data_IF_490409728658
#
_entry.id   IF_490409728658
#
_cell.length_a   1.000
_cell.length_b   1.000
_cell.length_c   1.000
_cell.angle_alpha   90.00
_cell.angle_beta   90.00
_cell.angle_gamma   90.00
#
_symmetry.space_group_name_H-M   'P 1'
#
loop_
_entity.id
_entity.type
_entity.pdbx_description
1 polymer ?
#
# COMPACT_ATOMS: atom_id res chain seq x y z
N UNK A 1 -8.94 7.88 24.52
CA UNK A 1 -9.29 9.48 23.97
C UNK A 1 -10.75 9.84 23.29
N UNK A 2 -11.07 10.64 23.05
CA UNK A 2 -12.40 11.52 22.87
C UNK A 2 -13.00 10.58 21.60
N UNK A 3 -14.02 10.34 20.80
CA UNK A 3 -14.33 10.50 19.42
C UNK A 3 -14.24 11.53 18.36
N UNK A 4 -13.07 12.51 18.44
CA UNK A 4 -13.23 13.46 17.65
C UNK A 4 -11.94 14.00 16.95
N UNK A 5 -12.14 14.12 15.67
CA UNK A 5 -10.96 14.42 14.88
C UNK A 5 -9.47 15.33 15.80
N UNK A 6 -10.03 16.73 16.04
CA UNK A 6 -8.79 17.62 16.66
C UNK A 6 -8.57 16.61 18.27
N UNK A 7 -9.16 15.96 18.41
CA UNK A 7 -8.54 15.13 19.85
C UNK A 7 -7.77 14.23 19.42
N UNK A 8 -7.45 13.50 18.02
CA UNK A 8 -6.67 12.83 17.62
C UNK A 8 -5.48 13.44 16.96
N UNK A 9 -5.77 14.98 16.33
CA UNK A 9 -4.10 15.30 16.28
C UNK A 9 -3.50 16.04 17.27
N UNK A 10 -3.96 16.29 17.93
CA UNK A 10 -3.86 17.25 19.50
C UNK A 10 -3.12 15.96 20.38
N UNK A 11 -3.04 14.71 20.20
CA UNK A 11 -2.52 13.16 20.46
C UNK A 11 -0.99 13.39 20.11
N UNK A 12 -1.50 13.06 18.63
CA UNK A 12 -0.31 13.28 17.72
C UNK A 12 0.93 14.27 17.79
N UNK A 13 -0.12 15.38 18.08
CA UNK A 13 1.28 16.34 18.20
C UNK A 13 2.07 16.20 19.53
N UNK A 14 1.22 15.92 20.62
CA UNK A 14 1.74 15.64 21.90
C UNK A 14 2.49 14.49 21.97
N UNK A 15 2.40 13.65 20.95
CA UNK A 15 3.50 12.15 21.12
C UNK A 15 4.48 12.72 20.32
N UNK A 16 4.89 13.14 19.03
CA UNK A 16 5.55 13.73 18.47
C UNK A 16 6.49 14.51 19.04
N UNK A 17 5.95 15.17 19.91
CA UNK A 17 6.66 16.43 20.65
C UNK A 17 7.84 15.68 22.03
N UNK A 18 7.73 14.26 22.37
CA UNK A 18 8.00 13.21 23.03
C UNK A 18 8.99 12.29 22.42
N UNK A 19 9.93 11.75 23.05
CA UNK A 19 11.29 11.04 22.31
C UNK A 19 10.62 9.56 22.98
N UNK A 20 9.88 9.18 23.91
CA UNK A 20 9.33 7.99 23.93
C UNK A 20 8.03 7.21 23.43
N UNK A 21 7.90 5.77 23.33
CA UNK A 21 7.06 5.22 22.42
C UNK A 21 5.53 5.99 23.43
N UNK A 22 4.68 6.46 22.39
CA UNK A 22 3.13 6.66 22.71
C UNK A 22 2.09 6.37 22.51
N UNK A 23 1.22 5.26 23.26
CA UNK A 23 -0.06 4.58 22.95
C UNK A 23 -1.03 5.55 22.75
N UNK A 24 -1.86 5.56 21.64
CA UNK A 24 -3.00 6.24 21.69
C UNK A 24 -4.23 5.14 21.32
N UNK A 25 -4.29 5.00 22.48
CA UNK A 25 -6.15 4.16 22.24
C UNK A 25 -7.19 5.28 21.68
N UNK A 26 -7.64 4.78 20.87
CA UNK A 26 -8.63 5.49 19.83
C UNK A 26 -10.15 5.05 20.40
N UNK A 27 -11.04 5.80 20.58
CA UNK A 27 -12.50 5.63 20.78
C UNK A 27 -13.21 4.30 19.75
N UNK A 28 -13.66 3.10 20.92
CA UNK A 28 -14.57 1.96 19.86
C UNK A 28 -15.56 2.49 19.10
N UNK A 29 -15.46 2.08 17.32
CA UNK A 29 -16.54 2.29 16.30
C UNK A 29 -16.70 4.13 16.00
N UNK A 30 -15.40 4.50 16.19
CA UNK A 30 -15.06 6.06 15.91
C UNK A 30 -14.90 6.22 14.64
N UNK A 31 -15.16 7.08 14.27
CA UNK A 31 -14.74 7.44 12.57
C UNK A 31 -13.90 8.78 12.68
N UNK A 32 -12.87 8.97 12.97
CA UNK A 32 -12.07 10.36 12.82
C UNK A 32 -11.67 11.00 11.92
N UNK A 33 -12.86 11.69 11.40
CA UNK A 33 -13.02 12.15 9.26
C UNK A 33 -11.99 13.19 9.56
N UNK A 34 -11.22 13.38 8.30
CA UNK A 34 -10.30 14.37 8.32
C UNK A 34 -10.64 15.15 7.26
N UNK A 35 -11.50 16.21 6.86
CA UNK A 35 -11.21 17.86 6.43
C UNK A 35 -10.67 18.15 5.20
N UNK A 36 -9.53 18.70 6.20
CA UNK A 36 -8.31 19.28 5.30
C UNK A 36 -6.65 18.57 5.95
N UNK A 37 -5.93 18.92 4.66
CA UNK A 37 -4.60 18.75 5.03
C UNK A 37 -3.74 19.37 6.55
N UNK A 38 -2.62 19.22 6.78
CA UNK A 38 -1.83 19.86 7.80
C UNK A 38 -1.28 21.30 7.34
N UNK A 39 -1.28 22.23 7.98
CA UNK A 39 -0.57 23.46 7.49
C UNK A 39 0.55 23.10 6.41
N UNK A 40 1.02 23.41 5.32
CA UNK A 40 1.93 23.92 4.50
C UNK A 40 2.24 21.80 3.72
N UNK A 41 1.22 21.27 3.54
CA UNK A 41 1.35 19.60 3.72
C UNK A 41 0.41 19.19 2.69
N UNK A 42 0.76 17.95 2.20
CA UNK A 42 -0.42 17.22 1.50
C UNK A 42 -1.10 15.91 2.44
N UNK A 43 -1.01 15.84 3.67
CA UNK A 43 -1.26 14.96 4.84
C UNK A 43 -1.95 15.57 5.54
N UNK A 44 -3.17 14.77 6.17
CA UNK A 44 -4.39 14.85 6.76
C UNK A 44 -3.81 14.97 8.25
N UNK A 45 -3.38 13.97 8.64
CA UNK A 45 -2.67 13.95 10.36
C UNK A 45 -1.84 14.97 10.23
N UNK A 46 -0.49 14.88 11.18
CA UNK A 46 0.49 15.25 11.76
C UNK A 46 0.74 14.15 11.12
N UNK A 47 2.54 14.66 10.90
CA UNK A 47 3.54 13.70 9.91
C UNK A 47 4.06 12.89 11.35
N UNK A 48 4.11 11.80 11.36
CA UNK A 48 4.91 10.82 12.21
C UNK A 48 5.97 10.77 12.40
N UNK A 49 6.61 11.13 13.51
CA UNK A 49 7.99 11.65 13.37
C UNK A 49 9.14 11.18 14.94
N UNK A 50 7.79 10.64 15.74
CA UNK A 50 8.28 10.06 16.56
C UNK A 50 7.37 8.27 16.50
N UNK A 51 8.27 7.71 17.88
CA UNK A 51 7.10 5.96 17.53
C UNK A 51 5.98 6.55 18.64
N UNK A 52 5.11 6.04 17.48
CA UNK A 52 3.53 6.25 17.97
C UNK A 52 2.96 4.97 17.35
N UNK A 53 1.78 4.60 18.62
CA UNK A 53 0.91 3.18 18.26
C UNK A 53 -0.29 3.61 18.25
N UNK A 54 -1.18 3.18 17.46
CA UNK A 54 -2.90 3.55 17.15
C UNK A 54 -3.24 2.33 17.93
N UNK A 55 -3.90 1.89 19.26
CA UNK A 55 -5.02 1.03 19.39
C UNK A 55 -6.12 1.20 18.99
N UNK A 56 -6.76 1.21 18.09
CA UNK A 56 -8.52 0.40 17.61
C UNK A 56 -9.10 -0.82 18.01
N UNK A 57 -8.11 -2.03 18.43
CA UNK A 57 -8.84 -3.39 18.86
C UNK A 57 -9.59 -2.89 20.21
N UNK A 58 -9.79 -1.74 20.68
CA UNK A 58 -10.63 -1.77 22.70
C UNK A 58 -11.86 -1.74 21.72
N UNK A 59 -13.29 -2.69 22.92
CA UNK A 59 -14.15 -2.58 22.76
C UNK A 59 -15.00 -3.01 21.67
N UNK A 60 -14.15 -3.61 20.83
CA UNK A 60 -15.11 -4.12 19.76
C UNK A 60 -15.40 -3.79 18.32
N UNK A 61 -15.76 -2.83 18.52
CA UNK A 61 -15.94 -1.14 17.55
C UNK A 61 -14.98 -1.61 16.28
N UNK A 62 -15.47 -1.20 15.04
CA UNK A 62 -14.44 -0.91 13.68
C UNK A 62 -13.95 1.15 14.00
N UNK A 63 -12.60 0.72 14.24
CA UNK A 63 -12.46 2.55 14.41
C UNK A 63 -11.45 2.85 12.71
N UNK A 64 -12.05 4.02 12.72
CA UNK A 64 -11.47 4.49 11.30
C UNK A 64 -10.95 6.13 10.94
N UNK A 65 -9.89 6.21 10.73
CA UNK A 65 -9.26 7.74 10.42
C UNK A 65 -9.26 7.69 8.83
N UNK A 66 -10.31 8.67 8.51
CA UNK A 66 -10.88 8.88 6.92
C UNK A 66 -10.70 10.12 6.70
N UNK A 67 -10.69 10.85 5.46
CA UNK A 67 -11.08 11.58 4.39
C UNK A 67 -11.68 11.96 4.43
N UNK A 68 -12.60 13.07 4.74
CA UNK A 68 -14.07 13.57 4.03
C UNK A 68 -14.44 13.46 3.03
N UNK A 69 -15.40 12.63 2.48
CA UNK A 69 -16.27 12.65 1.29
C UNK A 69 -17.16 13.67 0.58
N UNK A 70 -17.32 14.85 1.53
CA UNK A 70 -18.05 15.99 1.18
C UNK A 70 -18.01 16.32 -0.19
N UNK A 71 -18.62 17.14 -0.85
CA UNK A 71 -18.39 17.99 -1.54
C UNK A 71 -17.21 19.18 -1.23
N UNK A 72 -16.15 19.28 -2.52
CA UNK A 72 -14.98 19.67 -1.99
C UNK A 72 -14.33 19.99 -0.93
N UNK A 73 -14.27 19.22 -0.16
CA UNK A 73 -13.06 18.21 0.52
C UNK A 73 -12.07 18.30 -0.46
N UNK A 74 -10.41 18.94 0.10
CA UNK A 74 -9.40 18.88 -0.59
C UNK A 74 -8.59 17.62 -0.58
N UNK A 75 -8.18 17.33 -1.28
CA UNK A 75 -7.27 16.24 -1.65
C UNK A 75 -6.24 16.08 -0.34
N UNK A 76 -5.80 14.72 0.18
CA UNK A 76 -4.79 14.97 0.72
C UNK A 76 -4.76 13.18 1.21
N UNK A 77 -3.21 13.08 1.42
CA UNK A 77 -3.15 11.60 2.40
C UNK A 77 -3.47 11.60 3.78
N UNK A 78 -3.93 9.97 4.60
CA UNK A 78 -4.11 10.13 5.72
C UNK A 78 -3.14 10.04 6.44
N UNK A 79 -1.95 9.30 6.55
CA UNK A 79 -0.83 9.24 7.23
C UNK A 79 0.52 9.50 6.10
N UNK A 80 1.57 10.21 7.01
CA UNK A 80 3.13 9.93 6.37
C UNK A 80 3.65 9.85 7.51
N UNK A 81 5.19 8.92 7.87
CA UNK A 81 6.07 8.90 8.73
C UNK A 81 6.96 9.13 7.83
N UNK A 82 7.97 10.08 8.46
CA UNK A 82 9.29 10.48 8.30
C UNK A 82 10.16 9.62 8.81
N UNK A 83 11.13 9.63 8.32
CA UNK A 83 12.93 9.00 8.20
C UNK A 83 12.84 8.68 9.38
N UNK A 84 12.60 9.42 11.19
CA UNK A 84 12.89 9.24 12.36
C UNK A 84 11.58 8.76 12.93
N UNK A 85 10.12 8.35 12.10
CA UNK A 85 8.96 7.79 12.76
C UNK A 85 8.37 6.63 12.41
N UNK A 86 8.36 6.16 13.64
CA UNK A 86 7.50 4.54 13.44
C UNK A 86 5.73 4.93 13.98
N UNK A 87 5.15 4.13 12.87
CA UNK A 87 3.28 3.67 13.21
C UNK A 87 3.51 2.40 13.36
N UNK A 88 2.67 2.06 14.57
CA UNK A 88 2.09 0.69 15.19
C UNK A 88 0.53 0.99 14.99
N UNK A 89 -0.17 0.28 13.81
CA UNK A 89 -1.18 0.30 14.00
C UNK A 89 -2.26 -1.12 13.86
N UNK A 90 -2.43 -0.71 15.68
CA UNK A 90 -3.27 -2.16 16.17
C UNK A 90 -5.00 -1.70 15.91
N UNK A 91 -5.69 -2.08 14.29
CA UNK A 91 -6.88 -2.42 14.33
C UNK A 91 -7.73 -1.20 13.88
N UNK A 92 -7.12 -0.19 13.29
CA UNK A 92 -7.41 1.40 13.15
C UNK A 92 -7.81 0.62 10.92
N UNK A 93 -8.29 1.42 10.53
CA UNK A 93 -8.69 1.39 9.51
C UNK A 93 -8.23 3.10 8.95
N UNK A 94 -7.76 2.61 7.82
CA UNK A 94 -6.89 4.09 7.26
C UNK A 94 -7.48 4.21 5.63
N UNK A 95 -8.63 5.00 5.07
CA UNK A 95 -9.26 5.23 4.13
C UNK A 95 -10.04 6.62 3.57
N UNK A 96 -9.77 6.81 2.06
CA UNK A 96 -10.74 7.49 1.31
C UNK A 96 -9.51 8.74 0.99
N UNK A 97 -7.98 8.55 1.06
CA UNK A 97 -7.19 9.49 1.39
C UNK A 97 -7.20 9.60 -0.23
N UNK A 98 -6.45 10.69 -0.61
CA UNK A 98 -6.34 10.67 -2.11
C UNK A 98 -5.43 12.11 -2.56
N UNK A 99 -4.50 11.68 -3.50
CA UNK A 99 -3.46 12.80 -3.96
C UNK A 99 -3.33 13.02 -5.92
N UNK A 100 -3.99 14.02 -6.17
CA UNK A 100 -4.20 14.55 -7.66
C UNK A 100 -2.99 13.94 -8.07
N UNK A 101 -1.77 14.97 -7.63
CA UNK A 101 -0.66 14.81 -8.52
C UNK A 101 -0.04 13.19 -8.47
N UNK A 102 -0.27 12.84 -9.55
CA UNK A 102 0.42 11.75 -9.71
C UNK A 102 1.57 11.31 -11.18
N UNK A 103 2.47 12.45 -10.62
CA UNK A 103 3.46 13.18 -11.76
C UNK A 103 4.89 13.27 -10.66
N UNK A 104 5.90 12.58 -10.38
CA UNK A 104 6.84 12.68 -9.32
C UNK A 104 7.65 13.96 -9.48
N UNK A 105 7.21 15.06 -8.95
CA UNK A 105 8.12 16.91 -9.36
C UNK A 105 8.86 16.38 -8.04
N UNK A 106 8.26 15.68 -6.41
CA UNK A 106 8.91 15.80 -5.24
C UNK A 106 8.77 14.61 -4.55
N UNK A 107 8.34 13.41 -5.15
CA UNK A 107 8.48 12.12 -4.02
C UNK A 107 6.82 11.90 -3.02
N UNK A 108 6.07 12.71 -4.01
CA UNK A 108 4.91 12.78 -2.37
C UNK A 108 3.45 12.76 -2.71
N UNK A 109 3.55 10.96 -3.15
CA UNK A 109 2.32 10.83 -3.96
C UNK A 109 1.84 9.89 -3.29
N UNK A 110 1.60 9.09 -2.41
CA UNK A 110 0.83 8.30 -1.65
C UNK A 110 -0.53 8.84 -1.61
N UNK A 111 -1.44 7.46 -1.37
CA UNK A 111 -3.18 7.80 -1.13
C UNK A 111 -3.30 7.86 0.03
N UNK A 112 -3.60 6.60 0.71
CA UNK A 112 -3.50 6.59 1.84
C UNK A 112 -2.75 6.41 3.21
N UNK A 113 -1.20 5.84 3.00
CA UNK A 113 -0.11 6.02 3.81
C UNK A 113 1.47 6.32 2.96
N UNK A 114 1.76 7.37 3.38
CA UNK A 114 3.28 7.43 2.82
C UNK A 114 4.65 6.73 4.36
N UNK A 115 5.57 5.99 3.80
CA UNK A 115 6.80 5.74 4.60
C UNK A 115 7.40 6.21 3.92
N UNK A 116 8.10 7.27 4.86
CA UNK A 116 9.61 7.55 3.55
C UNK A 116 10.70 6.85 4.10
N UNK A 117 11.53 7.07 3.76
CA UNK A 117 13.07 6.15 3.89
C UNK A 117 13.66 6.62 5.05
N UNK A 118 13.92 5.22 6.08
CA UNK A 118 13.96 5.31 7.19
C UNK A 118 12.95 4.85 8.04
N UNK A 119 11.94 5.19 7.87
CA UNK A 119 10.53 5.38 8.37
C UNK A 119 10.15 3.64 8.41
N UNK A 120 9.26 3.49 9.80
CA UNK A 120 8.65 1.99 9.94
C UNK A 120 7.32 2.23 10.34
N UNK A 121 6.24 1.67 9.33
CA UNK A 121 5.08 1.06 9.48
C UNK A 121 4.71 -0.57 9.75
N UNK A 122 4.24 -0.65 11.00
CA UNK A 122 3.55 -2.13 11.11
C UNK A 122 2.19 -2.07 11.57
N UNK A 123 0.92 -2.61 10.61
CA UNK A 123 0.04 -2.81 10.79
C UNK A 123 -0.43 -4.49 11.08
N UNK A 124 -1.14 -4.66 12.38
CA UNK A 124 -1.48 -5.60 12.67
C UNK A 124 -3.16 -5.61 12.87
N UNK A 125 -3.72 -6.45 12.05
CA UNK A 125 -5.33 -6.48 12.15
C UNK A 125 -5.79 -5.43 12.37
N UNK A 126 -5.17 -4.83 10.80
CA UNK A 126 -5.55 -2.92 9.95
C UNK A 126 -6.35 -3.54 8.98
N UNK A 127 -6.63 -2.02 8.84
CA UNK A 127 -7.43 -1.93 7.09
C UNK A 127 -7.08 -1.01 6.22
N UNK A 128 -6.67 -0.80 5.05
CA UNK A 128 -6.12 0.10 4.15
C UNK A 128 -6.85 0.10 3.07
N UNK A 129 -7.91 1.13 2.71
CA UNK A 129 -8.89 1.05 1.78
C UNK A 129 -9.55 2.45 1.05
N UNK A 130 -9.81 2.30 0.03
CA UNK A 130 -10.32 3.35 -0.65
C UNK A 130 -9.52 4.52 -1.12
N UNK A 131 -8.03 4.76 -0.72
CA UNK A 131 -7.46 5.27 -1.03
C UNK A 131 -6.83 5.66 -2.30
N UNK A 132 -6.90 6.78 -2.91
CA UNK A 132 -6.03 6.73 -4.43
C UNK A 132 -5.05 7.87 -4.54
N UNK A 133 -3.70 7.51 -5.34
CA UNK A 133 -2.67 8.51 -5.26
C UNK A 133 -1.88 7.61 -6.54
N UNK A 134 -0.22 7.90 -6.45
CA UNK A 134 0.59 7.31 -6.93
C UNK A 134 0.74 6.00 -7.04
N UNK A 135 0.62 5.62 -5.59
CA UNK A 135 0.31 4.56 -4.77
C UNK A 135 -1.12 4.39 -4.14
N UNK A 136 -1.97 3.66 -4.61
CA UNK A 136 -3.05 4.05 -3.96
C UNK A 136 -3.36 3.69 -2.27
N UNK A 137 -2.68 2.42 -1.89
CA UNK A 137 -3.35 2.50 -0.58
C UNK A 137 -1.52 2.78 -0.13
N UNK A 138 -0.53 2.03 0.12
CA UNK A 138 0.76 2.35 0.64
C UNK A 138 1.89 2.54 -0.33
N UNK A 139 2.58 3.48 -0.02
CA UNK A 139 3.95 4.06 -1.27
C UNK A 139 4.75 3.89 0.07
N UNK A 140 5.74 2.81 -0.06
CA UNK A 140 6.77 2.53 1.00
C UNK A 140 8.22 2.71 0.33
N UNK A 141 8.81 3.56 0.99
CA UNK A 141 10.25 4.04 0.47
C UNK A 141 11.14 3.56 2.16
N UNK A 142 10.57 2.99 2.95
CA UNK A 142 10.97 2.63 4.41
C UNK A 142 10.84 1.07 4.62
N UNK A 143 10.54 0.56 6.18
CA UNK A 143 9.84 -0.61 5.84
C UNK A 143 8.44 -0.44 6.69
N UNK A 144 7.87 -1.58 5.91
CA UNK A 144 6.24 -1.64 6.21
C UNK A 144 6.35 -3.48 6.40
N UNK A 145 5.61 -3.52 7.66
CA UNK A 145 4.95 -4.86 8.16
C UNK A 145 3.93 -5.07 8.17
N UNK A 146 3.33 -6.62 7.50
CA UNK A 146 1.41 -6.56 7.20
C UNK A 146 1.12 -8.18 8.13
N UNK A 147 0.53 -7.67 9.14
CA UNK A 147 0.31 -8.84 10.22
C UNK A 147 -1.47 -8.60 10.19
N UNK A 148 -1.81 -9.63 9.62
CA UNK A 148 -3.35 -10.28 9.81
C UNK A 148 -4.10 -8.92 9.10
N UNK A 149 -3.72 -8.48 7.92
CA UNK A 149 -4.55 -6.88 7.49
C UNK A 149 -4.87 -7.36 6.02
N UNK A 150 -5.72 -6.06 6.13
CA UNK A 150 -6.51 -5.90 5.19
C UNK A 150 -5.84 -5.19 3.77
N UNK A 151 -5.32 -4.85 2.50
CA UNK A 151 -5.29 -3.39 2.00
C UNK A 151 -6.42 -3.83 0.57
N UNK A 152 -7.10 -3.18 0.26
CA UNK A 152 -8.43 -3.30 -0.72
C UNK A 152 -8.98 -1.89 -0.97
N UNK A 153 -9.41 -2.21 -2.35
CA UNK A 153 -10.35 -1.39 -3.02
C UNK A 153 -9.15 -0.14 -2.95
N UNK A 154 -7.97 -0.04 -3.42
CA UNK A 154 -7.26 1.29 -3.11
C UNK A 154 -6.68 1.40 -4.72
N UNK A 155 -6.20 2.87 -5.35
CA UNK A 155 -6.96 2.67 -6.71
C UNK A 155 -5.32 3.54 -7.18
N UNK A 156 -4.37 2.90 -7.60
CA UNK A 156 -2.83 3.57 -8.12
C UNK A 156 -2.58 3.63 -9.68
N UNK A 157 -1.17 4.61 -9.80
CA UNK A 157 -1.07 4.48 -10.70
C UNK A 157 0.57 3.64 -11.24
N UNK A 158 0.62 3.45 -9.74
CA UNK A 158 1.95 2.05 -9.65
C UNK A 158 1.60 1.78 -8.32
N UNK A 159 1.27 0.59 -8.38
CA UNK A 159 1.09 -0.35 -6.79
C UNK A 159 -0.56 0.24 -6.37
N UNK A 160 -1.40 -0.63 -6.95
CA UNK A 160 -2.80 0.05 -6.71
C UNK A 160 -3.08 -0.39 -5.01
N UNK A 161 -2.39 -1.41 -4.40
CA UNK A 161 -2.74 -1.86 -3.07
C UNK A 161 -1.25 -1.04 -2.46
N UNK A 162 0.19 -2.22 -3.02
CA UNK A 162 1.05 -1.09 -2.21
C UNK A 162 1.93 -0.94 -3.56
N UNK A 163 2.68 0.14 -3.02
CA UNK A 163 4.10 0.50 -3.76
C UNK A 163 5.33 0.22 -2.65
N UNK A 164 6.06 -0.52 -3.10
CA UNK A 164 7.39 -0.79 -2.60
C UNK A 164 8.47 -0.50 -3.48
N UNK A 165 9.22 0.86 -3.28
CA UNK A 165 10.30 1.33 -3.64
C UNK A 165 11.41 0.71 -3.73
N UNK A 166 12.48 1.12 -4.71
CA UNK A 166 13.62 0.48 -4.31
C UNK A 166 14.65 0.47 -3.45
N UNK A 167 14.39 1.48 -2.00
CA UNK A 167 15.01 1.64 -0.63
C UNK A 167 13.75 0.92 0.18
N UNK A 168 13.06 0.48 -0.30
CA UNK A 168 11.74 0.16 0.40
C UNK A 168 11.68 -1.79 0.87
N UNK A 169 11.38 -2.32 2.21
CA UNK A 169 11.30 -3.83 2.30
C UNK A 169 9.91 -3.68 2.80
N UNK A 170 9.00 -4.91 2.40
CA UNK A 170 7.79 -4.84 2.77
C UNK A 170 7.80 -6.60 3.30
N UNK A 171 7.15 -6.98 4.41
CA UNK A 171 6.58 -8.08 5.01
C UNK A 171 5.68 -8.33 5.35
N UNK A 172 4.74 -9.66 4.19
CA UNK A 172 3.18 -9.28 4.05
C UNK A 172 3.14 -10.89 4.93
N UNK A 173 2.74 -11.42 5.97
CA UNK A 173 2.18 -12.05 6.63
C UNK A 173 0.83 -12.66 7.06
N UNK A 174 0.53 -13.38 7.90
CA UNK A 174 -0.36 -13.49 9.11
C UNK A 174 -1.89 -13.93 8.66
N UNK A 175 -2.01 -14.32 7.45
CA UNK A 175 -3.26 -14.69 6.73
C UNK A 175 -3.68 -12.78 6.08
N UNK A 176 -2.94 -11.95 5.97
CA UNK A 176 -3.06 -10.76 5.47
C UNK A 176 -3.67 -11.08 3.84
N UNK A 177 -4.83 -10.31 3.38
CA UNK A 177 -5.36 -9.95 2.04
C UNK A 177 -5.04 -8.87 1.52
N UNK A 178 -4.49 -8.74 -0.26
CA UNK A 178 -4.77 -8.06 -0.48
C UNK A 178 -5.56 -8.12 -2.01
N UNK A 179 -6.98 -7.08 -2.25
CA UNK A 179 -7.91 -7.63 -2.69
C UNK A 179 -8.74 -6.59 -3.20
N UNK A 180 -8.89 -6.49 -4.95
CA UNK A 180 -9.46 -5.59 -5.57
C UNK A 180 -8.87 -3.77 -5.52
N UNK A 181 -7.50 -4.42 -5.17
CA UNK A 181 -6.61 -2.84 -5.89
C UNK A 181 -6.48 -2.93 -6.84
N UNK A 182 -6.52 -1.75 -7.81
CA UNK A 182 -6.18 -1.48 -9.00
C UNK A 182 -5.49 -0.39 -9.46
N UNK A 183 -4.60 -0.32 -10.33
CA UNK A 183 -3.55 0.66 -10.96
C UNK A 183 -4.48 1.03 -12.19
N UNK A 184 -4.53 2.04 -12.73
CA UNK A 184 -4.49 2.70 -13.84
C UNK A 184 -3.93 3.84 -14.18
N UNK A 185 -3.64 3.38 -15.42
CA UNK A 185 -2.59 4.26 -16.21
C UNK A 185 -3.00 6.07 -16.50
N UNK A 186 -2.55 6.71 -16.00
CA UNK A 186 -2.71 8.23 -16.08
C UNK A 186 -2.44 8.71 -17.82
N UNK A 187 -3.42 9.98 -18.05
CA UNK A 187 -3.56 10.04 -19.51
C UNK A 187 -2.65 10.94 -19.59
N UNK A 188 -2.49 11.69 -18.70
CA UNK A 188 -1.42 12.85 -18.82
C UNK A 188 -0.17 13.00 -18.82
N UNK A 189 0.50 11.42 -18.13
CA UNK A 189 1.95 11.01 -18.17
C UNK A 189 2.10 9.80 -19.05
N UNK A 190 1.84 9.72 -20.01
CA UNK A 190 2.02 8.39 -21.29
C UNK A 190 3.49 7.83 -21.18
N UNK A 191 4.24 7.86 -19.88
CA UNK A 191 5.07 6.82 -19.69
C UNK A 191 5.81 6.31 -19.12
N UNK A 192 4.55 6.49 -17.88
CA UNK A 192 4.39 5.37 -16.99
C UNK A 192 3.93 4.12 -17.27
N UNK A 193 3.61 2.93 -17.31
CA UNK A 193 3.01 1.93 -17.09
C UNK A 193 2.38 1.32 -16.07
N UNK A 194 1.21 0.73 -16.09
CA UNK A 194 0.48 0.79 -14.66
C UNK A 194 0.56 -0.86 -14.40
N UNK A 195 1.51 -1.12 -13.47
CA UNK A 195 1.91 -2.29 -13.23
C UNK A 195 1.54 -2.56 -11.47
N UNK A 196 1.52 -3.57 -11.28
CA UNK A 196 1.05 -3.98 -10.21
C UNK A 196 -0.24 -3.59 -9.45
N UNK A 197 -1.31 -4.33 -9.40
CA UNK A 197 -2.69 -3.93 -9.52
C UNK A 197 -2.58 -4.30 -7.68
N UNK A 198 -2.37 -5.29 -7.36
CA UNK A 198 -2.32 -5.40 -6.33
C UNK A 198 -0.82 -4.87 -5.17
N UNK A 199 0.63 -5.24 -5.56
CA UNK A 199 2.27 -4.95 -5.51
C UNK A 199 2.67 -4.58 -6.74
N UNK A 200 3.08 -3.49 -6.56
CA UNK A 200 4.67 -3.04 -7.63
C UNK A 200 5.76 -3.30 -6.09
N UNK A 201 6.63 -4.03 -6.50
CA UNK A 201 7.80 -3.81 -5.81
C UNK A 201 9.13 -3.38 -6.91
N UNK A 202 9.93 -2.71 -6.37
CA UNK A 202 11.35 -2.28 -6.90
C UNK A 202 12.24 -2.65 -5.67
N UNK A 203 11.78 -2.84 -4.49
CA UNK A 203 12.62 -2.61 -3.76
C UNK A 203 12.40 -4.64 -3.22
N UNK A 204 12.80 -5.04 -1.68
CA UNK A 204 13.07 -6.50 -1.56
C UNK A 204 11.18 -6.67 -0.73
N UNK A 205 10.77 -7.57 -1.37
CA UNK A 205 9.55 -8.36 -0.56
C UNK A 205 9.54 -9.60 0.18
N UNK A 206 9.37 -9.91 0.87
CA UNK A 206 8.95 -10.85 2.20
C UNK A 206 7.37 -11.23 2.11
N UNK A 207 6.69 -12.37 1.38
CA UNK A 207 5.34 -12.75 0.87
C UNK A 207 5.26 -14.38 1.77
N UNK A 208 4.66 -14.22 2.63
CA UNK A 208 4.21 -15.72 3.53
C UNK A 208 3.18 -15.78 3.61
N UNK A 209 2.81 -16.42 4.57
CA UNK A 209 0.86 -16.71 4.42
C UNK A 209 0.12 -16.21 4.28
N UNK A 210 -0.39 -15.36 3.10
CA UNK A 210 -1.06 -14.27 2.11
C UNK A 210 -1.45 -14.60 1.34
N UNK A 211 -3.02 -13.26 0.92
CA UNK A 211 -3.53 -13.65 -0.55
C UNK A 211 -3.62 -12.33 -0.91
N UNK A 212 -3.26 -12.49 -2.52
CA UNK A 212 -2.96 -11.54 -3.21
C UNK A 212 -4.03 -11.49 -4.26
N UNK A 213 -5.39 -11.41 -4.21
CA UNK A 213 -6.60 -12.01 -5.08
C UNK A 213 -7.22 -10.59 -6.55
N UNK A 214 -7.98 -10.85 -6.93
CA UNK A 214 -9.07 -10.15 -7.67
C UNK A 214 -8.20 -8.55 -8.21
N UNK A 215 -7.11 -8.11 -8.13
CA UNK A 215 -6.24 -7.00 -8.29
C UNK A 215 -6.52 -6.79 -9.78
N UNK A 216 -6.05 -5.74 -10.15
CA UNK A 216 -6.43 -5.08 -11.58
C UNK A 216 -5.19 -4.48 -12.18
N UNK A 217 -4.49 -4.33 -13.39
CA UNK A 217 -4.13 -3.62 -14.22
C UNK A 217 -4.98 -3.11 -15.65
N UNK A 218 -5.38 -1.54 -15.24
CA UNK A 218 -6.07 -1.40 -16.03
C UNK A 218 -5.37 -0.40 -17.07
N UNK A 219 -5.28 -0.05 -18.57
CA UNK A 219 -4.88 0.47 -19.63
C UNK A 219 -6.16 1.55 -19.51
N UNK A 220 -5.64 2.61 -19.94
CA UNK A 220 -6.65 4.12 -19.76
C UNK A 220 -6.47 4.17 -21.18
N UNK A 221 -6.07 3.97 -22.22
CA UNK A 221 -6.37 3.55 -23.65
C UNK A 221 -5.52 3.12 -24.51
N UNK A 222 -5.96 2.55 -26.12
CA UNK A 222 -5.26 2.29 -26.59
C UNK A 222 -3.25 2.56 -26.90
N UNK A 223 -3.57 3.35 -26.55
CA UNK A 223 -1.90 4.03 -26.72
C UNK A 223 -0.83 4.33 -25.56
N UNK A 224 -1.95 3.95 -24.68
CA UNK A 224 -1.05 4.15 -23.35
C UNK A 224 0.19 3.13 -23.12
N UNK A 225 1.23 3.14 -21.92
CA UNK A 225 1.87 2.33 -22.09
C UNK A 225 1.34 0.55 -21.30
N UNK A 226 1.88 -0.61 -21.10
CA UNK A 226 1.80 -1.65 -20.83
C UNK A 226 0.70 -1.57 -19.25
N UNK A 227 -0.15 -2.38 -19.75
CA UNK A 227 -0.54 -2.82 -17.89
C UNK A 227 -0.73 -4.11 -17.81
N UNK A 228 0.45 -4.54 -16.47
CA UNK A 228 0.85 -5.56 -16.46
C UNK A 228 1.00 -5.81 -15.08
N UNK A 229 0.84 -7.38 -14.54
CA UNK A 229 1.07 -7.63 -13.09
C UNK A 229 -0.36 -6.95 -12.19
N UNK A 230 -1.20 -7.80 -12.99
CA UNK A 230 -2.40 -7.21 -11.88
C UNK A 230 -2.19 -7.48 -10.52
N UNK A 231 -1.56 -8.75 -9.89
CA UNK A 231 -1.42 -9.11 -8.78
C UNK A 231 -0.13 -8.57 -8.01
N UNK A 232 1.01 -9.23 -8.87
CA UNK A 232 1.70 -8.89 -8.71
C UNK A 232 2.74 -8.08 -9.98
N UNK A 233 3.57 -7.08 -9.94
CA UNK A 233 4.93 -6.57 -10.46
C UNK A 233 5.91 -6.61 -9.77
N UNK A 234 6.89 -7.45 -10.10
CA UNK A 234 8.23 -7.47 -9.47
C UNK A 234 9.43 -6.96 -10.30
N UNK A 235 10.15 -5.47 -10.18
CA UNK A 235 10.36 -4.80 -10.72
C UNK A 235 12.44 -4.34 -10.54
N UNK A 236 12.78 -4.83 -11.45
CA UNK A 236 14.52 -4.41 -11.15
C UNK A 236 15.02 -3.75 -11.83
N UNK A 237 14.72 -2.70 -12.32
CA UNK A 237 15.31 -1.66 -13.23
C UNK A 237 16.01 -0.77 -12.43
N UNK A 238 15.16 0.01 -11.18
CA UNK A 238 15.81 0.79 -10.39
C UNK A 238 16.70 0.33 -9.55
N UNK A 239 16.42 -0.78 -8.91
CA UNK A 239 17.34 -2.05 -8.04
C UNK A 239 17.51 -3.00 -8.43
N UNK A 240 18.41 -3.26 -8.95
CA UNK A 240 19.36 -4.45 -9.86
C UNK A 240 19.10 -5.78 -8.19
N UNK A 241 19.00 -6.04 -7.11
CA UNK A 241 19.22 -6.13 -6.11
C UNK A 241 17.82 -6.57 -5.23
N UNK A 242 16.47 -5.78 -5.91
CA UNK A 242 15.08 -6.54 -5.95
C UNK A 242 15.00 -7.56 -6.15
N UNK A 243 14.19 -7.70 -5.04
CA UNK A 243 13.44 -9.03 -5.11
C UNK A 243 12.10 -9.69 -4.00
N UNK A 244 11.46 -10.66 -4.51
CA UNK A 244 10.49 -11.31 -3.55
C UNK A 244 10.76 -12.77 -3.01
N UNK A 245 10.99 -13.02 -1.71
CA UNK A 245 11.06 -14.06 -1.00
C UNK A 245 9.33 -14.62 -0.48
N UNK A 246 9.12 -15.75 -1.63
CA UNK A 246 8.09 -16.30 -1.50
C UNK A 246 7.99 -17.23 -0.04
N UNK A 247 7.51 -17.24 0.84
CA UNK A 247 7.19 -18.47 1.88
C UNK A 247 6.00 -19.32 1.84
N UNK A 248 6.11 -20.44 2.05
CA UNK A 248 5.02 -21.79 2.49
C UNK A 248 3.29 -20.61 2.63
N UNK A 249 2.11 -21.33 1.64
CA UNK A 249 0.96 -20.24 2.10
C UNK A 249 0.62 -19.02 1.50
N UNK A 250 1.81 -18.76 0.86
CA UNK A 250 1.37 -17.68 -0.60
C UNK A 250 0.57 -18.15 -1.46
N UNK A 251 -0.52 -16.81 -1.75
CA UNK A 251 -1.27 -17.69 -2.82
C UNK A 251 -1.45 -16.17 -3.77
N UNK A 252 -1.48 -16.27 -4.98
CA UNK A 252 -1.71 -15.14 -5.84
C UNK A 252 -2.46 -15.48 -7.17
N UNK A 253 -4.09 -14.94 -6.78
CA UNK A 253 -5.09 -15.56 -7.45
C UNK A 253 -6.35 -14.97 -8.31
N UNK A 254 -6.80 -14.80 -8.99
CA UNK A 254 -7.94 -13.66 -9.38
C UNK A 254 -7.47 -12.62 -10.27
N UNK A 255 -6.11 -12.35 -9.92
CA UNK A 255 -5.92 -10.94 -10.78
C UNK A 255 -5.69 -10.87 -12.64
N UNK A 256 -6.06 -9.45 -12.36
CA UNK A 256 -6.37 -9.49 -14.14
C UNK A 256 -5.35 -8.08 -14.69
N UNK A 257 -5.02 -8.48 -16.00
CA UNK A 257 -4.14 -7.28 -16.62
C UNK A 257 -4.70 -7.07 -17.78
N UNK A 258 -4.77 -6.07 -18.42
CA UNK A 258 -4.87 -5.71 -19.70
C UNK A 258 -3.87 -6.41 -21.07
N UNK A 259 -2.64 -6.42 -20.58
CA UNK A 259 -1.38 -7.05 -21.24
C UNK A 259 -0.92 -8.11 -20.70
N UNK A 260 -0.34 -9.28 -20.92
CA UNK A 260 0.53 -10.33 -19.98
C UNK A 260 1.51 -9.98 -19.10
N UNK A 261 2.31 -10.80 -17.78
CA UNK A 261 1.33 -11.67 -17.71
C UNK A 261 -0.04 -10.51 -16.40
N UNK A 262 -1.04 -11.60 -16.11
CA UNK A 262 -2.02 -11.12 -14.88
C UNK A 262 -1.79 -11.48 -13.79
N UNK A 263 -1.02 -12.22 -13.13
CA UNK A 263 -0.77 -12.81 -12.25
C UNK A 263 0.41 -12.42 -11.74
N UNK A 264 1.78 -12.54 -11.74
CA UNK A 264 2.90 -11.94 -11.87
C UNK A 264 3.66 -11.87 -13.12
N UNK A 265 3.75 -10.00 -12.78
CA UNK A 265 5.20 -9.71 -13.94
C UNK A 265 6.55 -9.55 -12.83
N UNK A 266 7.54 -10.42 -14.04
CA UNK A 266 8.55 -10.32 -13.01
C UNK A 266 9.58 -9.97 -13.75
N UNK A 267 10.35 -9.05 -13.84
CA UNK A 267 11.47 -7.89 -14.62
C UNK A 267 13.04 -8.40 -13.35
N UNK A 268 12.61 -9.11 -12.29
CA UNK A 268 13.79 -9.22 -10.86
C UNK A 268 13.80 -10.55 -10.79
N UNK A 269 14.50 -10.84 -9.51
CA UNK A 269 14.92 -12.43 -8.75
C UNK A 269 13.40 -12.23 -7.97
N UNK A 270 13.17 -14.23 -7.95
CA UNK A 270 12.21 -14.13 -7.30
C UNK A 270 12.70 -15.78 -6.45
N UNK A 271 12.24 -16.08 -5.11
CA UNK A 271 13.24 -16.86 -4.78
C UNK A 271 11.64 -17.42 -3.60
N UNK A 272 11.76 -19.17 -3.64
CA UNK A 272 10.70 -19.94 -2.71
C UNK A 272 11.82 -19.89 -1.46
N UNK A 273 11.19 -19.91 -0.13
CA UNK A 273 11.60 -20.55 1.13
C UNK A 273 10.16 -21.01 1.66
N UNK A 274 10.43 -22.71 1.23
CA UNK A 274 9.43 -23.70 1.52
C UNK A 274 8.95 -24.12 0.31
N UNK A 275 7.83 -24.44 0.59
CA UNK A 275 6.47 -24.98 -0.72
C UNK A 275 6.38 -23.22 -1.48
N UNK A 276 6.70 -23.71 -3.03
CA UNK A 276 6.32 -22.21 -3.68
C UNK A 276 5.20 -21.67 -3.39
N UNK A 277 4.58 -20.31 -3.55
CA UNK A 277 3.35 -19.42 -3.70
C UNK A 277 2.17 -20.12 -4.95
N UNK A 278 1.25 -20.27 -4.36
CA UNK A 278 0.76 -20.85 -5.14
C UNK A 278 -0.50 -19.74 -6.11
N UNK A 279 -0.31 -19.67 -7.32
CA UNK A 279 -0.05 -18.60 -8.81
C UNK A 279 -1.31 -19.64 -9.53
N UNK A 280 -2.94 -18.79 -9.82
CA UNK A 280 -3.26 -19.56 -10.15
C UNK A 280 -4.80 -18.85 -10.64
N UNK A 281 -5.62 -18.95 -12.02
CA UNK A 281 -6.40 -18.38 -12.22
C UNK A 281 -6.32 -16.96 -12.52
N UNK A 282 -5.12 -16.40 -13.19
CA UNK A 282 -4.96 -15.44 -13.17
C UNK A 282 -5.31 -14.50 -14.77
N UNK A 283 -5.44 -13.55 -15.05
CA UNK A 283 -5.82 -13.40 -16.33
C UNK A 283 -5.13 -12.25 -16.90
N UNK A 284 -4.07 -12.05 -18.21
CA UNK A 284 -4.50 -13.24 -19.26
C UNK A 284 -3.48 -14.31 -18.80
N UNK A 285 -2.40 -14.38 -18.06
CA UNK A 285 -1.87 -15.35 -17.52
C UNK A 285 -1.67 -15.51 -16.07
N UNK A 286 -0.89 -16.62 -15.62
CA UNK A 286 -0.44 -16.59 -14.29
C UNK A 286 0.93 -15.71 -14.31
N UNK A 287 2.38 -16.22 -15.02
CA UNK A 287 3.41 -15.98 -14.97
C UNK A 287 3.91 -15.11 -16.43
N UNK A 288 3.15 -16.71 -17.44
CA UNK A 288 3.59 -16.22 -19.12
C UNK A 288 3.10 -14.88 -19.72
N UNK A 289 4.53 -14.44 -20.14
CA UNK A 289 4.60 -13.07 -20.47
C UNK A 289 6.18 -11.94 -19.65
N UNK A 290 6.30 -12.73 -18.09
CA UNK A 290 7.19 -12.19 -17.61
C UNK A 290 8.61 -12.16 -18.28
N UNK A 291 9.44 -11.26 -18.48
CA UNK A 291 11.03 -11.04 -18.73
C UNK A 291 11.80 -12.19 -18.05
N UNK A 292 11.66 -12.18 -16.98
CA UNK A 292 12.62 -12.91 -15.87
C UNK A 292 11.19 -14.22 -15.05
N UNK A 293 11.78 -15.30 -15.34
CA UNK A 293 10.88 -16.75 -14.63
C UNK A 293 10.73 -16.60 -13.03
N UNK A 294 9.41 -17.03 -13.21
CA UNK A 294 8.53 -16.92 -11.70
C UNK A 294 9.36 -18.26 -11.52
N UNK A 295 9.48 -18.79 -10.25
CA UNK A 295 9.54 -19.94 -10.17
C UNK A 295 8.40 -21.31 -9.74
N UNK A 296 8.33 -22.22 -10.47
CA UNK A 296 6.93 -23.18 -10.41
C UNK A 296 5.95 -22.42 -10.84
N UNK A 297 5.91 -21.41 -11.57
CA UNK A 297 4.35 -20.74 -11.74
C UNK A 297 4.25 -21.49 -13.23
N UNK A 298 3.25 -21.99 -13.07
CA UNK A 298 3.06 -22.63 -15.06
C UNK A 298 1.72 -21.44 -15.29
N UNK A 299 1.72 -21.46 -17.12
CA UNK A 299 0.84 -20.77 -17.71
C UNK A 299 1.13 -19.40 -17.35
#
# INVERSE_FOLDING_TARGET
>A
MPCQTAALIDAINMANASPDSNLLTLASGCAYTLTEPQPGTVTGLPRITSPIAFNGLTGGGNVTITRSIAPNTPEFRIVEITSSGSLADFGVTISNGAVSDRVPSDGHSGGGILVREGGSLALVRARVTGNTGFAGGIHNFGRATLDNTTVDGNIGVLGGGINNEAEGTINIFGGSILSGNQVQSHTETPTISAQGGGIFNAGEAMIGPATIENNQALRSSSTAPMAIGGGISNDGTENPDAHIFFQTGAVVKGNSSADRPGGINNSALIFNLGTAALIQGNTPTNCAGSPNPVPECVG
#
